data_IF_536598979869
#
_entry.id   IF_536598979869
#
_cell.length_a   1.000
_cell.length_b   1.000
_cell.length_c   1.000
_cell.angle_alpha   90.00
_cell.angle_beta   90.00
_cell.angle_gamma   90.00
#
_symmetry.space_group_name_H-M   'P 1'
#
loop_
_entity.id
_entity.type
_entity.pdbx_description
1 polymer ?
#
# COMPACT_ATOMS: atom_id res chain seq x y z
N UNK A 1 28.22 10.71 13.62
CA UNK A 1 27.24 11.74 13.70
C UNK A 1 25.83 11.49 14.76
N UNK A 2 26.47 11.10 16.37
CA UNK A 2 25.57 10.78 17.25
C UNK A 2 25.82 11.90 18.40
N UNK A 3 26.34 13.57 18.18
CA UNK A 3 26.68 14.21 18.40
C UNK A 3 26.43 16.31 18.45
N UNK A 4 25.44 15.84 17.49
CA UNK A 4 24.40 16.47 17.00
C UNK A 4 23.20 17.48 17.40
N UNK A 5 22.99 16.42 18.02
CA UNK A 5 21.16 16.37 18.49
C UNK A 5 20.95 16.60 20.04
N UNK A 6 22.28 16.65 20.94
CA UNK A 6 22.20 17.06 21.77
C UNK A 6 21.96 19.32 22.68
N UNK A 7 22.16 19.76 21.55
CA UNK A 7 22.23 21.11 21.46
C UNK A 7 20.91 22.17 21.43
N UNK A 8 20.02 21.76 21.08
CA UNK A 8 18.85 22.14 21.11
C UNK A 8 17.88 22.21 22.13
N UNK A 9 18.37 21.64 23.33
CA UNK A 9 17.38 21.48 24.57
C UNK A 9 17.42 22.74 25.39
N UNK A 10 18.38 23.45 25.56
CA UNK A 10 19.10 24.38 26.22
C UNK A 10 18.40 25.57 26.43
N UNK A 11 17.01 26.50 24.99
CA UNK A 11 16.69 27.57 25.41
C UNK A 11 15.27 27.46 26.27
N UNK A 12 15.74 27.34 26.90
CA UNK A 12 14.46 27.90 28.23
C UNK A 12 13.78 29.61 27.95
N UNK A 13 13.24 30.02 27.58
CA UNK A 13 12.26 30.65 27.51
C UNK A 13 10.91 30.51 28.89
N UNK A 14 11.57 31.50 29.80
CA UNK A 14 10.66 31.71 30.72
C UNK A 14 9.66 32.70 30.40
N UNK A 15 8.44 31.62 30.21
CA UNK A 15 6.89 32.31 29.61
C UNK A 15 6.13 32.85 30.84
N UNK A 16 6.34 34.35 31.20
CA UNK A 16 5.75 34.63 32.24
C UNK A 16 4.07 33.82 32.42
N UNK A 17 3.44 33.46 33.29
CA UNK A 17 2.01 33.25 33.13
C UNK A 17 1.39 34.61 32.93
N UNK A 18 0.52 34.92 32.05
CA UNK A 18 -0.37 35.93 31.95
C UNK A 18 -1.24 35.78 33.09
N UNK A 19 -1.95 36.87 33.49
CA UNK A 19 -3.06 36.76 34.53
C UNK A 19 -4.35 36.55 33.52
N UNK A 20 -5.36 35.92 34.53
CA UNK A 20 -6.39 35.90 33.85
C UNK A 20 -7.21 37.03 33.88
N UNK A 21 -8.00 37.14 32.73
CA UNK A 21 -9.10 38.31 32.09
C UNK A 21 -10.02 38.29 33.71
N UNK A 22 -10.41 39.43 34.01
CA UNK A 22 -11.44 40.02 34.69
C UNK A 22 -13.20 39.04 34.44
N UNK A 23 -13.29 37.94 34.95
CA UNK A 23 -14.84 37.76 34.70
C UNK A 23 -15.87 38.21 34.10
N UNK A 24 -16.39 38.60 33.23
CA UNK A 24 -17.33 39.45 32.49
C UNK A 24 -18.81 38.61 33.09
N UNK A 25 -19.08 39.14 34.31
CA UNK A 25 -20.41 38.58 34.50
C UNK A 25 -21.87 38.18 33.30
N UNK A 26 -22.13 37.81 32.59
CA UNK A 26 -23.04 37.54 31.46
C UNK A 26 -24.51 37.28 32.21
N UNK A 27 -25.69 38.07 32.01
CA UNK A 27 -27.17 37.85 32.45
C UNK A 27 -27.54 36.69 32.63
N UNK A 28 -28.23 36.40 33.73
CA UNK A 28 -28.99 35.35 33.93
C UNK A 28 -29.91 35.04 33.14
N UNK A 29 -30.11 34.03 31.85
CA UNK A 29 -30.36 33.62 31.11
C UNK A 29 -32.15 32.67 31.98
N UNK A 30 -33.30 33.39 31.74
CA UNK A 30 -34.13 32.60 32.45
C UNK A 30 -34.66 31.12 32.31
N UNK A 31 -35.08 30.49 33.65
CA UNK A 31 -34.97 28.73 32.97
C UNK A 31 -36.13 28.19 32.65
N UNK A 32 -35.27 27.87 31.29
CA UNK A 32 -36.47 26.84 30.17
C UNK A 32 -36.90 25.88 30.86
N UNK A 33 -38.16 25.29 30.87
CA UNK A 33 -38.83 23.93 31.77
C UNK A 33 -38.36 23.30 31.03
N UNK A 34 -37.94 22.28 31.65
CA UNK A 34 -37.38 20.56 31.96
C UNK A 34 -38.21 19.89 30.54
N UNK A 35 -37.71 19.93 29.26
CA UNK A 35 -38.08 18.88 28.12
C UNK A 35 -37.84 17.34 28.79
N UNK A 36 -38.96 16.22 28.93
CA UNK A 36 -38.85 14.91 29.38
C UNK A 36 -38.70 13.88 28.21
N UNK A 37 -38.03 14.16 27.57
CA UNK A 37 -37.35 12.71 26.32
C UNK A 37 -38.10 11.20 26.65
N UNK A 38 -39.37 10.95 26.36
CA UNK A 38 -39.78 10.14 26.41
C UNK A 38 -38.90 9.02 25.45
N UNK A 39 -38.42 7.94 26.09
CA UNK A 39 -37.98 6.78 25.14
C UNK A 39 -38.63 5.96 24.39
N UNK A 40 -38.81 6.34 23.07
CA UNK A 40 -39.52 5.80 21.99
C UNK A 40 -39.01 4.53 21.36
N UNK A 41 -39.85 2.91 22.05
CA UNK A 41 -39.08 1.77 21.78
C UNK A 41 -39.53 1.77 20.04
N UNK A 42 -38.53 2.01 19.24
CA UNK A 42 -38.80 1.92 17.79
C UNK A 42 -38.95 0.12 17.47
N UNK A 43 -39.06 -0.73 17.89
CA UNK A 43 -38.44 -2.05 18.11
C UNK A 43 -39.65 -2.84 18.44
N UNK A 44 -40.80 -1.78 19.12
CA UNK A 44 -42.15 -2.26 19.52
C UNK A 44 -43.13 -2.59 18.67
N UNK A 45 -42.48 -3.87 18.05
CA UNK A 45 -43.52 -4.53 17.31
C UNK A 45 -44.48 -5.62 17.97
N UNK A 46 -45.40 -5.91 17.82
CA UNK A 46 -46.74 -6.35 18.70
C UNK A 46 -46.52 -7.86 18.74
N UNK A 47 -45.35 -8.51 17.73
CA UNK A 47 -45.34 -9.89 17.88
C UNK A 47 -44.03 -10.73 17.61
N UNK A 48 -43.52 -11.05 18.93
CA UNK A 48 -42.19 -11.47 19.35
C UNK A 48 -41.76 -12.06 18.05
N UNK A 49 -40.17 -11.94 18.01
CA UNK A 49 -39.90 -12.75 16.88
C UNK A 49 -39.46 -14.20 17.28
N UNK A 50 -39.46 -14.88 15.96
CA UNK A 50 -39.68 -16.16 16.41
C UNK A 50 -38.65 -16.99 15.73
N UNK A 51 -37.87 -17.89 16.25
CA UNK A 51 -37.19 -18.41 15.11
C UNK A 51 -37.58 -19.95 15.47
N UNK A 52 -37.68 -20.90 14.12
CA UNK A 52 -37.51 -22.16 14.06
C UNK A 52 -38.95 -22.74 15.29
N UNK A 53 -40.25 -21.78 15.34
CA UNK A 53 -41.21 -22.08 16.06
C UNK A 53 -41.13 -21.98 17.40
N UNK A 54 -40.20 -21.60 18.22
CA UNK A 54 -39.67 -20.80 19.38
C UNK A 54 -40.39 -19.69 20.05
N UNK A 55 -40.58 -19.03 20.14
CA UNK A 55 -40.48 -17.74 20.53
C UNK A 55 -39.63 -17.33 21.77
N UNK A 56 -38.93 -16.58 20.86
CA UNK A 56 -37.95 -15.71 21.57
C UNK A 56 -38.49 -14.81 22.74
N UNK A 57 -38.75 -14.86 23.61
CA UNK A 57 -38.81 -13.74 25.14
C UNK A 57 -37.40 -13.01 24.75
N UNK A 58 -37.57 -11.84 24.40
CA UNK A 58 -36.64 -10.99 24.51
C UNK A 58 -36.15 -10.77 26.43
N UNK A 59 -35.23 -10.40 27.11
CA UNK A 59 -34.92 -9.96 28.03
C UNK A 59 -35.54 -8.66 27.95
N UNK A 60 -35.79 -8.38 29.58
CA UNK A 60 -36.90 -7.03 29.86
C UNK A 60 -36.10 -5.61 29.57
N UNK A 61 -36.15 -4.51 28.99
CA UNK A 61 -35.08 -3.58 28.41
C UNK A 61 -34.71 -3.28 29.79
N UNK A 62 -33.26 -3.11 30.11
CA UNK A 62 -33.07 -2.59 31.48
C UNK A 62 -32.92 -1.29 31.46
N UNK A 63 -33.73 -0.32 31.14
CA UNK A 63 -33.22 0.86 30.53
C UNK A 63 -34.40 1.13 31.22
N UNK A 64 -34.31 2.65 32.04
CA UNK A 64 -35.34 3.58 32.51
C UNK A 64 -36.40 4.10 32.04
N UNK A 65 -37.28 3.86 32.08
CA UNK A 65 -38.41 4.15 30.83
C UNK A 65 -38.37 6.20 30.51
N UNK A 66 -37.81 6.58 31.04
CA UNK A 66 -37.74 7.68 31.43
C UNK A 66 -36.03 8.44 31.64
N UNK A 67 -35.40 8.41 30.42
CA UNK A 67 -33.92 9.17 30.71
C UNK A 67 -34.40 10.93 30.98
N UNK A 68 -33.92 11.50 32.44
CA UNK A 68 -34.05 13.03 32.54
C UNK A 68 -32.60 13.45 31.40
N UNK A 69 -33.09 14.42 30.70
CA UNK A 69 -32.71 15.09 30.07
C UNK A 69 -31.48 15.70 31.34
N UNK A 70 -29.95 16.34 30.80
CA UNK A 70 -29.33 16.62 31.70
C UNK A 70 -29.51 17.66 31.57
N UNK A 71 -29.68 18.21 33.18
CA UNK A 71 -30.23 20.18 33.42
C UNK A 71 -29.92 21.17 32.62
N UNK A 72 -28.88 20.98 32.01
CA UNK A 72 -28.51 21.96 31.04
C UNK A 72 -27.97 21.06 29.61
N UNK A 73 -28.27 20.87 28.78
CA UNK A 73 -27.39 21.28 27.75
C UNK A 73 -25.90 21.69 27.94
N UNK A 74 -24.37 21.38 28.84
CA UNK A 74 -23.47 22.00 28.40
C UNK A 74 -23.43 22.27 27.41
N UNK A 75 -23.01 24.02 27.06
CA UNK A 75 -22.27 23.75 25.58
C UNK A 75 -21.23 22.96 25.68
N UNK A 76 -21.03 22.49 24.76
CA UNK A 76 -19.71 21.63 24.22
C UNK A 76 -18.41 22.25 24.72
N UNK A 77 -17.82 22.56 25.87
CA UNK A 77 -17.08 22.83 26.36
C UNK A 77 -15.62 22.77 25.37
N UNK A 78 -15.18 23.82 24.63
CA UNK A 78 -14.04 23.58 23.93
C UNK A 78 -13.03 23.39 25.05
N UNK A 79 -12.46 21.89 24.97
CA UNK A 79 -11.36 21.72 26.04
C UNK A 79 -9.80 22.19 25.32
N UNK A 80 -9.20 22.82 26.64
CA UNK A 80 -8.47 23.56 25.94
C UNK A 80 -7.32 22.33 25.13
N UNK A 81 -6.56 22.94 24.21
CA UNK A 81 -5.79 21.90 23.76
C UNK A 81 -4.91 21.66 24.76
N UNK A 82 -4.29 20.55 24.99
CA UNK A 82 -3.42 19.99 25.80
C UNK A 82 -1.75 21.19 25.37
N UNK A 83 -1.02 21.28 26.53
CA UNK A 83 0.14 21.60 25.79
C UNK A 83 1.05 20.97 25.36
N UNK A 84 1.30 21.54 24.21
CA UNK A 84 1.92 20.75 23.10
C UNK A 84 3.20 19.84 24.08
N UNK A 85 4.57 20.44 24.45
CA UNK A 85 5.43 20.17 25.46
C UNK A 85 5.08 18.87 25.99
N UNK A 86 3.72 18.77 27.09
CA UNK A 86 3.29 17.71 27.70
C UNK A 86 3.10 16.32 26.88
N UNK A 87 2.64 16.94 25.61
CA UNK A 87 2.17 15.23 24.53
C UNK A 87 3.45 15.10 24.38
N UNK A 88 4.44 15.55 23.49
CA UNK A 88 5.14 15.48 23.03
C UNK A 88 6.63 14.73 24.00
N UNK A 89 6.96 15.75 25.45
CA UNK A 89 7.54 14.87 26.36
C UNK A 89 7.03 13.69 26.92
N UNK A 90 5.53 13.38 26.78
CA UNK A 90 4.76 12.48 28.21
C UNK A 90 5.59 10.83 27.64
N UNK A 91 6.54 10.43 29.08
CA UNK A 91 6.91 8.89 28.69
C UNK A 91 5.88 7.89 27.73
N UNK A 92 6.67 7.20 27.01
CA UNK A 92 6.04 6.76 25.70
C UNK A 92 4.93 5.17 26.48
N UNK A 93 4.01 5.38 26.56
CA UNK A 93 3.00 3.84 27.20
C UNK A 93 3.50 2.79 26.05
N UNK A 94 3.52 1.53 26.73
CA UNK A 94 3.34 0.67 25.28
C UNK A 94 2.48 0.82 24.20
N UNK A 95 1.28 1.00 24.70
CA UNK A 95 0.24 1.29 23.56
C UNK A 95 0.47 2.11 22.56
N UNK A 96 1.20 3.21 23.21
CA UNK A 96 1.47 4.19 22.50
C UNK A 96 2.99 3.41 21.17
N UNK A 97 3.91 3.35 21.89
CA UNK A 97 4.97 2.61 21.03
C UNK A 97 4.15 1.35 20.12
N UNK A 98 3.36 0.51 20.20
CA UNK A 98 2.61 -0.40 19.40
C UNK A 98 2.17 0.63 18.31
N UNK A 99 1.42 1.98 18.65
CA UNK A 99 0.78 2.54 17.34
C UNK A 99 1.85 3.38 16.41
N UNK A 100 3.02 3.89 17.28
CA UNK A 100 4.18 4.37 16.80
C UNK A 100 4.98 3.58 15.71
N UNK A 101 5.41 2.22 16.30
CA UNK A 101 5.38 1.33 15.30
C UNK A 101 4.29 0.74 14.02
N UNK A 102 3.60 0.39 14.30
CA UNK A 102 2.38 0.41 13.53
C UNK A 102 2.56 1.68 12.37
N UNK A 103 2.27 2.73 12.66
CA UNK A 103 2.37 3.87 11.94
C UNK A 103 4.06 3.94 11.22
N UNK A 104 4.83 3.86 11.62
CA UNK A 104 6.41 3.60 10.96
C UNK A 104 6.52 2.24 10.22
N UNK A 105 5.46 1.65 10.49
CA UNK A 105 6.12 0.19 9.15
C UNK A 105 4.96 1.09 8.07
N UNK A 106 3.91 1.68 8.63
CA UNK A 106 2.85 2.08 7.35
C UNK A 106 3.78 3.31 6.37
N UNK A 107 4.13 3.96 7.13
CA UNK A 107 5.09 4.73 6.30
C UNK A 107 6.04 4.34 5.73
N UNK A 108 6.77 3.16 5.89
CA UNK A 108 8.05 2.48 5.20
C UNK A 108 7.61 2.02 4.30
N UNK A 109 6.52 1.34 4.15
CA UNK A 109 6.04 0.59 3.02
C UNK A 109 4.80 1.09 2.09
N UNK A 110 4.64 2.48 2.52
CA UNK A 110 4.22 3.53 1.19
C UNK A 110 3.12 3.99 1.98
N UNK A 111 2.27 5.35 1.91
CA UNK A 111 1.30 6.21 1.95
C UNK A 111 -0.07 5.27 1.15
N UNK A 112 0.00 4.84 -0.21
CA UNK A 112 -0.39 4.24 -1.09
C UNK A 112 -2.24 3.90 -0.75
N UNK A 113 -2.21 3.23 0.91
CA UNK A 113 -3.01 2.45 1.32
C UNK A 113 -3.93 3.86 1.40
N UNK A 114 -3.59 4.79 2.10
CA UNK A 114 -4.40 6.18 2.47
C UNK A 114 -5.17 6.69 0.74
N UNK A 115 -4.57 6.69 -0.05
CA UNK A 115 -4.72 6.96 -1.30
C UNK A 115 -5.74 5.95 -2.60
N UNK A 116 -5.39 4.68 -2.10
CA UNK A 116 -6.17 3.26 -2.58
C UNK A 116 -7.69 3.99 -2.63
N UNK A 117 -8.55 4.05 -1.62
CA UNK A 117 -9.93 4.61 -1.59
C UNK A 117 -10.24 5.45 -2.39
N UNK A 118 -9.65 6.20 -2.78
CA UNK A 118 -9.37 7.63 -3.68
C UNK A 118 -9.00 7.01 -4.99
N UNK A 119 -8.45 5.77 -5.32
CA UNK A 119 -8.26 5.84 -6.79
C UNK A 119 -6.48 6.20 -7.32
N UNK A 120 -6.25 6.99 -6.18
CA UNK A 120 -4.62 7.40 -6.44
C UNK A 120 -3.75 6.85 -6.25
N UNK A 121 -4.18 5.41 -6.16
CA UNK A 121 -2.25 4.53 -6.22
C UNK A 121 -1.72 4.90 -7.16
N UNK A 122 -0.76 5.53 -6.69
CA UNK A 122 0.63 5.62 -8.12
C UNK A 122 0.68 4.42 -8.46
N UNK A 123 0.72 4.48 -10.72
CA UNK A 123 0.75 3.29 -10.80
C UNK A 123 2.01 2.60 -10.64
N UNK A 124 3.22 3.24 -10.52
CA UNK A 124 4.69 2.72 -9.96
C UNK A 124 4.63 2.36 -8.72
N UNK A 125 4.12 3.06 -8.00
CA UNK A 125 3.79 2.56 -6.66
C UNK A 125 5.00 3.45 -5.96
N UNK A 126 4.79 4.71 -5.03
CA UNK A 126 5.85 4.87 -4.12
C UNK A 126 6.26 3.86 -2.88
N UNK A 127 7.54 4.17 -3.11
CA UNK A 127 8.12 3.04 -1.77
C UNK A 127 8.87 3.80 -0.99
N UNK A 128 8.60 4.65 0.01
CA UNK A 128 8.83 5.71 0.76
C UNK A 128 10.22 4.72 1.26
N UNK A 129 10.09 3.75 1.75
CA UNK A 129 11.89 3.18 2.39
C UNK A 129 12.55 2.95 1.77
N UNK A 130 12.08 2.48 0.24
CA UNK A 130 13.13 2.32 -1.14
C UNK A 130 13.59 3.60 -1.28
N UNK A 131 12.87 4.59 -1.06
CA UNK A 131 13.49 5.73 -1.75
C UNK A 131 14.58 6.67 -1.01
N UNK A 132 14.44 6.23 0.33
CA UNK A 132 14.86 6.72 1.72
C UNK A 132 16.31 5.64 1.49
N UNK A 133 16.30 4.41 1.20
CA UNK A 133 17.71 3.69 1.30
C UNK A 133 18.51 4.02 -0.05
N UNK A 134 17.71 4.58 -1.07
CA UNK A 134 18.32 4.96 -2.53
C UNK A 134 19.45 6.79 -1.48
N UNK A 135 18.40 7.62 -1.12
CA UNK A 135 19.21 8.56 -1.11
C UNK A 135 20.47 8.38 0.24
N UNK A 136 19.92 7.62 1.25
CA UNK A 136 21.46 7.01 1.79
C UNK A 136 22.64 6.37 1.44
N UNK A 137 21.93 5.38 0.13
CA UNK A 137 23.05 4.74 -0.56
C UNK A 137 23.98 5.89 -0.95
N UNK A 138 23.31 6.88 -1.95
CA UNK A 138 23.82 7.47 -2.92
C UNK A 138 24.96 8.87 -1.90
N UNK A 139 24.64 8.74 -0.40
CA UNK A 139 25.53 9.62 0.62
C UNK A 139 26.36 8.91 1.32
N UNK A 140 26.04 7.62 1.57
CA UNK A 140 27.34 6.20 2.22
C UNK A 140 28.17 5.45 1.11
N UNK A 141 27.51 5.58 0.14
CA UNK A 141 28.13 4.39 -0.73
C UNK A 141 27.38 4.39 -2.57
N UNK A 142 28.21 5.09 -2.90
CA UNK A 142 27.53 6.56 -4.13
C UNK A 142 28.11 4.81 -5.25
N UNK A 143 29.05 4.23 -5.10
CA UNK A 143 29.73 3.30 -6.44
C UNK A 143 28.50 2.13 -5.88
N UNK A 144 27.95 1.88 -5.08
CA UNK A 144 27.75 0.22 -4.42
C UNK A 144 26.73 -0.37 -5.87
N UNK A 145 26.96 -1.83 -6.08
CA UNK A 145 26.44 -2.00 -7.14
C UNK A 145 24.58 -2.40 -6.74
N UNK A 146 24.34 -2.36 -5.90
CA UNK A 146 23.15 -2.25 -5.61
C UNK A 146 22.12 -0.71 -5.77
N UNK A 147 22.90 -0.31 -5.71
CA UNK A 147 22.31 1.51 -6.14
C UNK A 147 22.21 1.34 -7.42
N UNK A 148 22.87 0.80 -8.52
CA UNK A 148 22.69 0.53 -9.57
C UNK A 148 21.58 0.50 -9.95
N UNK A 149 21.70 -1.06 -9.40
CA UNK A 149 20.54 -1.72 -9.77
C UNK A 149 18.92 -1.09 -9.45
N UNK A 150 18.96 -0.13 -8.13
CA UNK A 150 18.17 0.48 -7.78
C UNK A 150 18.07 1.72 -8.86
N UNK A 151 18.56 2.55 -9.55
CA UNK A 151 18.55 3.57 -10.72
C UNK A 151 18.12 2.80 -11.88
N UNK A 152 18.31 1.87 -12.18
CA UNK A 152 17.42 1.33 -13.35
C UNK A 152 16.07 0.52 -12.84
N UNK A 153 15.40 0.64 -11.94
CA UNK A 153 14.61 0.49 -11.78
C UNK A 153 14.18 -1.31 -10.82
N UNK A 154 15.49 -2.25 -10.87
CA UNK A 154 15.94 -3.33 -10.50
C UNK A 154 15.43 -3.34 -9.33
N UNK A 155 15.08 -4.59 -8.75
CA UNK A 155 14.72 -5.05 -7.11
C UNK A 155 16.70 -5.74 -6.83
N UNK A 156 16.97 -4.81 -5.93
CA UNK A 156 18.23 -4.80 -5.54
C UNK A 156 18.06 -4.54 -4.19
N UNK A 157 18.62 -5.76 -3.18
CA UNK A 157 18.77 -5.36 -1.67
C UNK A 157 19.50 -4.34 -1.35
N UNK A 158 19.00 -3.36 -0.69
CA UNK A 158 20.12 -2.78 0.20
C UNK A 158 20.73 -3.10 1.61
N UNK A 159 22.04 -3.04 1.47
CA UNK A 159 23.25 -3.19 2.95
C UNK A 159 22.19 -3.41 4.20
N UNK A 160 22.30 -4.16 4.88
CA UNK A 160 21.27 -4.59 6.27
C UNK A 160 21.64 -3.22 7.06
N UNK A 161 22.86 -2.06 7.46
CA UNK A 161 22.79 -0.96 7.80
C UNK A 161 22.31 0.13 7.35
N UNK A 162 22.14 0.37 6.38
CA UNK A 162 20.89 1.02 5.12
C UNK A 162 19.59 0.50 5.38
N UNK A 163 19.45 -0.47 5.13
CA UNK A 163 17.70 -0.46 5.90
C UNK A 163 17.70 -0.58 7.60
N UNK A 164 18.91 -0.68 8.19
CA UNK A 164 18.33 -0.05 9.70
C UNK A 164 18.27 1.44 9.94
N UNK A 165 19.01 2.14 9.35
CA UNK A 165 19.40 3.62 9.25
C UNK A 165 17.78 4.12 8.81
N UNK A 166 17.16 3.44 7.55
CA UNK A 166 15.99 3.90 7.01
C UNK A 166 14.75 3.62 8.26
N UNK A 167 15.04 2.44 8.66
CA UNK A 167 13.89 1.77 9.60
C UNK A 167 13.68 2.86 10.76
N UNK A 168 14.92 3.23 11.29
CA UNK A 168 14.95 4.19 12.64
C UNK A 168 14.42 5.36 11.88
N UNK A 169 14.78 6.52 10.79
CA UNK A 169 14.18 7.64 10.71
C UNK A 169 12.54 7.12 10.12
N UNK A 170 12.49 5.97 9.98
CA UNK A 170 10.67 5.90 9.55
C UNK A 170 10.48 5.57 11.32
N UNK A 171 11.20 4.81 12.27
CA UNK A 171 10.30 4.76 13.42
C UNK A 171 10.14 6.26 14.48
N UNK A 172 11.43 7.21 14.09
CA UNK A 172 11.32 8.35 14.66
C UNK A 172 9.91 9.20 13.44
N UNK A 173 9.62 8.68 12.49
CA UNK A 173 8.52 9.57 11.98
C UNK A 173 7.36 8.82 12.27
N UNK A 174 7.26 8.00 12.59
CA UNK A 174 5.83 7.33 12.79
C UNK A 174 5.72 7.59 14.64
N UNK A 175 6.55 7.39 15.73
CA UNK A 175 6.46 8.58 16.71
C UNK A 175 6.36 9.71 16.96
N UNK A 176 6.65 10.52 15.85
CA UNK A 176 6.23 11.62 15.79
C UNK A 176 4.79 12.13 15.29
N UNK A 177 4.20 11.11 14.27
CA UNK A 177 3.07 11.20 14.04
C UNK A 177 2.27 10.97 14.70
N UNK A 178 2.55 9.48 15.53
CA UNK A 178 1.99 9.16 16.66
C UNK A 178 1.54 10.63 17.63
N UNK A 179 2.64 10.89 18.31
CA UNK A 179 2.05 12.69 18.65
C UNK A 179 0.95 13.16 18.69
N UNK A 180 1.18 13.32 17.07
CA UNK A 180 0.36 14.49 16.30
C UNK A 180 -0.88 13.82 16.74
N UNK A 181 -1.38 13.12 16.30
CA UNK A 181 -2.49 12.23 16.15
C UNK A 181 -3.25 12.17 17.72
N UNK A 182 -2.40 12.20 18.90
CA UNK A 182 -2.82 11.74 20.04
C UNK A 182 -2.82 13.41 20.22
N UNK A 183 -2.21 14.21 20.18
CA UNK A 183 -3.15 15.48 20.20
C UNK A 183 -4.01 16.04 19.70
N UNK A 184 -3.90 15.96 18.26
CA UNK A 184 -5.46 15.85 17.70
C UNK A 184 -6.31 15.15 18.33
N UNK A 185 -6.74 13.95 18.75
CA UNK A 185 -7.38 13.13 18.33
C UNK A 185 -8.04 12.72 20.15
N UNK A 186 -6.94 12.97 21.20
CA UNK A 186 -7.11 13.09 22.77
C UNK A 186 -7.50 11.31 22.83
N UNK A 187 -7.84 10.42 21.55
CA UNK A 187 -7.26 9.03 22.14
C UNK A 187 -6.85 7.89 21.57
N UNK A 188 -6.21 7.37 22.42
CA UNK A 188 -4.80 6.42 22.65
C UNK A 188 -5.69 5.46 21.70
N UNK A 189 -6.74 4.68 21.73
CA UNK A 189 -7.45 3.40 21.52
C UNK A 189 -7.56 4.10 19.85
N UNK A 190 -7.71 5.00 19.59
CA UNK A 190 -8.07 5.12 18.25
C UNK A 190 -7.05 5.43 17.15
N UNK A 191 -5.81 6.19 18.21
CA UNK A 191 -4.67 6.40 17.32
C UNK A 191 -3.84 4.71 17.07
N UNK A 192 -3.66 4.46 18.08
CA UNK A 192 -3.69 2.53 17.89
C UNK A 192 -4.06 1.68 16.93
N UNK A 193 -5.62 2.27 16.80
CA UNK A 193 -6.53 1.93 15.94
C UNK A 193 -6.62 1.87 14.20
N UNK A 194 -6.13 3.11 13.79
CA UNK A 194 -5.17 3.90 12.73
C UNK A 194 -4.41 3.26 12.44
N UNK A 195 -3.44 3.18 12.94
CA UNK A 195 -2.07 2.76 13.00
C UNK A 195 -1.89 1.41 12.45
N UNK A 196 -2.45 0.42 13.25
CA UNK A 196 -3.09 -1.25 12.77
C UNK A 196 -3.73 -1.11 11.65
N UNK A 197 -4.33 -0.47 11.17
CA UNK A 197 -5.28 -0.40 9.94
C UNK A 197 -4.83 0.17 8.89
N UNK A 198 -3.48 1.32 9.05
CA UNK A 198 -2.42 1.57 8.22
C UNK A 198 -1.43 0.54 7.80
N UNK A 199 -1.02 -0.32 9.04
CA UNK A 199 -0.15 -1.23 8.76
C UNK A 199 -0.64 -2.60 7.65
N UNK A 200 -2.03 -2.85 7.97
CA UNK A 200 -2.60 -3.71 7.27
C UNK A 200 -2.88 -3.42 5.60
N UNK A 201 -3.08 -1.93 5.72
CA UNK A 201 -3.55 -1.86 4.36
C UNK A 201 -2.28 -1.70 3.66
N UNK A 202 -0.74 -0.58 4.14
CA UNK A 202 0.24 -1.14 3.90
C UNK A 202 0.66 -2.36 3.22
N UNK A 203 0.93 -3.24 4.03
CA UNK A 203 0.99 -4.43 3.07
C UNK A 203 0.44 -5.49 2.88
N UNK A 204 -0.76 -5.12 2.90
CA UNK A 204 -1.68 -6.04 1.69
C UNK A 204 -1.47 -5.50 0.52
N UNK A 205 -1.33 -4.18 0.30
CA UNK A 205 -0.95 -3.04 -0.72
C UNK A 205 0.84 -4.10 -1.36
N UNK A 206 1.35 -3.65 -0.61
CA UNK A 206 2.69 -4.24 -1.00
C UNK A 206 2.78 -5.89 -1.68
N UNK A 207 2.06 -6.69 -1.13
CA UNK A 207 1.42 -7.70 -1.37
C UNK A 207 1.01 -8.20 -3.04
N UNK A 208 -0.12 -7.08 -3.42
CA UNK A 208 -0.89 -6.66 -4.58
C UNK A 208 0.55 -6.32 -5.86
N UNK A 209 1.24 -5.55 -5.69
CA UNK A 209 2.21 -4.76 -6.17
C UNK A 209 2.59 -6.00 -6.44
N UNK A 210 2.94 -5.29 -8.26
CA UNK A 210 4.17 -6.52 -8.75
C UNK A 210 5.50 -6.24 -8.62
N UNK A 211 6.52 -7.35 -8.20
CA UNK A 211 7.18 -7.41 -7.53
C UNK A 211 8.51 -6.80 -9.27
N UNK A 212 9.26 -6.19 -8.32
CA UNK A 212 10.42 -5.22 -9.57
C UNK A 212 11.10 -6.63 -9.80
N UNK A 213 11.67 -6.44 -11.01
CA UNK A 213 12.27 -7.02 -11.67
C UNK A 213 13.57 -7.28 -11.19
N UNK A 214 14.29 -9.03 -11.40
CA UNK A 214 15.82 -8.63 -10.17
C UNK A 214 16.74 -8.72 -11.85
N UNK A 215 18.12 -8.20 -11.56
CA UNK A 215 19.10 -7.95 -12.66
C UNK A 215 18.99 -9.45 -13.56
N UNK A 216 18.79 -10.29 -12.88
CA UNK A 216 19.10 -11.88 -13.89
C UNK A 216 17.70 -11.58 -14.58
N UNK A 217 16.56 -11.46 -14.27
CA UNK A 217 15.15 -11.80 -14.60
C UNK A 217 15.16 -10.91 -15.88
N UNK A 218 15.89 -9.37 -15.77
CA UNK A 218 15.80 -8.54 -16.65
C UNK A 218 16.81 -9.00 -18.08
N UNK A 219 17.75 -9.61 -18.01
CA UNK A 219 18.50 -9.65 -18.69
C UNK A 219 18.11 -10.61 -19.70
N UNK A 220 17.36 -11.48 -18.69
CA UNK A 220 17.00 -12.89 -19.56
C UNK A 220 15.94 -12.08 -20.14
N UNK A 221 14.71 -11.55 -19.81
CA UNK A 221 14.07 -11.40 -20.54
C UNK A 221 14.47 -10.29 -22.01
N UNK A 222 15.54 -9.77 -21.77
CA UNK A 222 16.22 -8.75 -23.14
C UNK A 222 16.21 -9.89 -23.92
N UNK A 223 17.50 -11.25 -23.31
CA UNK A 223 17.73 -12.40 -24.36
C UNK A 223 16.65 -12.62 -24.94
N UNK A 224 15.22 -13.19 -24.50
CA UNK A 224 14.49 -13.91 -25.14
C UNK A 224 13.82 -12.62 -25.86
N UNK A 225 13.69 -11.96 -25.74
CA UNK A 225 13.29 -10.84 -26.66
C UNK A 225 14.18 -10.68 -28.18
N UNK A 226 14.98 -10.28 -27.89
CA UNK A 226 15.83 -10.16 -28.60
C UNK A 226 16.21 -11.67 -29.66
N UNK A 227 16.14 -12.64 -28.88
CA UNK A 227 16.35 -14.38 -29.85
C UNK A 227 14.56 -14.07 -30.55
N UNK A 228 13.86 -14.27 -30.08
CA UNK A 228 12.42 -13.84 -30.68
C UNK A 228 12.25 -12.86 -31.99
N UNK A 229 13.12 -11.71 -31.73
CA UNK A 229 12.99 -10.89 -33.13
C UNK A 229 14.27 -11.45 -33.85
N UNK A 230 15.48 -12.57 -33.71
CA UNK A 230 15.84 -13.08 -34.64
C UNK A 230 14.80 -14.42 -35.35
N UNK A 231 13.75 -15.10 -34.52
CA UNK A 231 13.28 -15.84 -35.10
C UNK A 231 11.99 -14.98 -35.66
N UNK A 232 11.80 -14.12 -35.64
CA UNK A 232 10.32 -13.30 -36.22
C UNK A 232 10.54 -13.06 -37.32
N UNK A 233 11.95 -12.49 -37.90
CA UNK A 233 12.38 -11.81 -38.86
C UNK A 233 12.54 -13.11 -39.70
N UNK A 234 12.95 -14.25 -39.46
CA UNK A 234 13.62 -15.33 -39.97
C UNK A 234 12.27 -16.82 -40.58
N UNK A 235 11.41 -16.29 -39.68
CA UNK A 235 10.14 -17.33 -39.96
C UNK A 235 8.83 -16.59 -39.86
N UNK A 236 8.70 -15.55 -39.72
CA UNK A 236 7.03 -14.85 -39.59
C UNK A 236 7.09 -14.23 -40.82
N UNK A 237 6.21 -14.40 -41.14
CA UNK A 237 6.07 -13.57 -42.53
C UNK A 237 4.13 -12.93 -42.28
N UNK A 238 4.53 -11.35 -42.97
CA UNK A 238 4.01 -10.83 -42.48
C UNK A 238 2.05 -10.74 -43.72
N UNK A 239 2.04 -11.97 -43.89
CA UNK A 239 0.73 -12.06 -45.02
C UNK A 239 -0.14 -13.70 -44.32
N UNK A 240 -0.76 -14.15 -44.85
CA UNK A 240 -1.89 -14.92 -44.26
C UNK A 240 -2.25 -15.19 -42.98
N UNK A 241 -2.86 -15.90 -42.03
CA UNK A 241 -3.31 -16.61 -40.92
C UNK A 241 -2.66 -17.46 -40.61
N UNK A 242 -2.11 -17.35 -39.30
CA UNK A 242 -1.91 -18.72 -38.30
C UNK A 242 -2.70 -18.38 -36.78
N UNK A 243 -2.43 -19.64 -35.87
CA UNK A 243 -2.72 -19.44 -34.64
C UNK A 243 -2.01 -19.13 -33.75
N UNK A 244 -1.87 -18.70 -32.63
CA UNK A 244 -1.10 -18.38 -31.78
C UNK A 244 -0.25 -19.83 -31.83
N UNK A 245 -0.81 -20.52 -31.14
CA UNK A 245 -0.08 -21.91 -30.77
C UNK A 245 0.72 -22.55 -32.11
N UNK A 246 0.39 -22.33 -33.45
CA UNK A 246 1.59 -22.38 -34.20
C UNK A 246 2.54 -21.62 -33.96
N UNK A 247 2.56 -20.37 -33.74
CA UNK A 247 3.70 -19.55 -33.95
C UNK A 247 4.81 -20.12 -32.72
N UNK A 248 4.01 -20.24 -31.32
CA UNK A 248 4.60 -20.96 -30.11
C UNK A 248 5.65 -22.21 -30.76
N UNK A 249 4.61 -23.12 -31.09
CA UNK A 249 5.20 -24.49 -31.48
C UNK A 249 6.67 -24.27 -32.74
N UNK A 250 6.33 -23.26 -33.51
CA UNK A 250 7.84 -23.00 -34.25
C UNK A 250 9.02 -22.48 -33.94
N UNK A 251 8.48 -21.55 -32.93
CA UNK A 251 9.40 -21.00 -32.03
C UNK A 251 9.96 -21.82 -30.92
N UNK A 252 9.48 -22.68 -30.45
CA UNK A 252 10.08 -23.65 -29.62
C UNK A 252 10.80 -24.75 -30.74
N UNK A 253 10.41 -25.37 -31.51
CA UNK A 253 10.91 -26.31 -32.94
C UNK A 253 12.52 -25.31 -32.95
N UNK A 254 12.51 -23.81 -33.43
CA UNK A 254 13.38 -23.19 -33.67
C UNK A 254 14.39 -22.94 -32.82
N UNK A 255 14.08 -22.55 -31.83
CA UNK A 255 15.43 -22.59 -29.97
C UNK A 255 14.69 -24.50 -29.40
N UNK A 256 15.73 -25.14 -29.79
CA UNK A 256 15.32 -26.07 -29.04
C UNK A 256 15.36 -26.61 -26.88
N UNK A 257 15.98 -25.42 -26.71
CA UNK A 257 16.09 -25.05 -25.81
C UNK A 257 15.13 -24.81 -24.67
N UNK A 258 14.02 -24.12 -25.79
CA UNK A 258 12.60 -23.99 -24.98
C UNK A 258 11.74 -24.48 -25.56
N UNK A 259 12.19 -26.28 -25.95
CA UNK A 259 10.85 -26.81 -26.40
C UNK A 259 10.46 -27.63 -25.85
N UNK A 260 10.20 -27.56 -24.20
CA UNK A 260 9.18 -28.35 -23.34
C UNK A 260 9.03 -27.25 -22.26
N UNK A 261 8.17 -26.89 -22.09
CA UNK A 261 6.74 -26.33 -21.24
C UNK A 261 7.28 -26.35 -20.34
N UNK A 262 7.72 -27.59 -19.32
CA UNK A 262 8.08 -27.88 -18.04
C UNK A 262 9.41 -27.74 -17.50
N UNK A 263 9.09 -26.97 -16.34
CA UNK A 263 10.80 -26.92 -16.38
C UNK A 263 12.01 -28.08 -15.38
N UNK A 264 11.17 -29.05 -15.17
CA UNK A 264 11.42 -30.55 -15.02
C UNK A 264 12.45 -31.05 -15.63
N UNK A 265 12.96 -31.19 -16.88
CA UNK A 265 13.88 -31.93 -17.47
C UNK A 265 14.84 -31.58 -18.46
N UNK A 266 14.91 -29.93 -18.58
CA UNK A 266 15.67 -28.97 -19.41
C UNK A 266 16.98 -29.15 -18.29
N UNK A 267 17.68 -29.27 -18.82
CA UNK A 267 19.45 -29.28 -18.70
C UNK A 267 19.79 -27.87 -17.80
N UNK A 268 19.16 -26.96 -18.51
CA UNK A 268 19.35 -25.29 -18.38
C UNK A 268 18.41 -24.91 -17.37
N UNK A 269 16.75 -25.63 -16.81
CA UNK A 269 16.47 -25.25 -16.15
C UNK A 269 15.50 -24.04 -16.59
N UNK A 270 15.53 -23.82 -17.78
CA UNK A 270 14.45 -22.47 -18.37
C UNK A 270 13.35 -22.98 -19.06
N UNK A 271 12.19 -22.72 -17.85
CA UNK A 271 11.28 -23.05 -18.63
C UNK A 271 10.38 -21.67 -19.05
N UNK A 272 9.70 -21.43 -20.53
CA UNK A 272 9.13 -20.54 -21.26
C UNK A 272 7.74 -20.82 -21.13
N UNK A 273 6.57 -19.96 -20.67
CA UNK A 273 5.34 -20.38 -20.39
C UNK A 273 5.18 -19.65 -21.63
N UNK A 274 3.80 -20.74 -22.67
CA UNK A 274 3.32 -20.31 -23.69
C UNK A 274 2.68 -18.99 -24.31
N UNK A 275 2.05 -17.85 -23.29
CA UNK A 275 1.95 -17.40 -22.95
C UNK A 275 2.72 -15.61 -23.20
N UNK A 276 3.86 -16.06 -22.48
CA UNK A 276 5.19 -15.08 -22.68
C UNK A 276 5.29 -15.30 -24.07
N UNK A 277 5.84 -16.35 -25.21
CA UNK A 277 5.79 -16.05 -26.44
C UNK A 277 4.68 -15.29 -26.98
N UNK A 278 3.70 -15.59 -26.63
CA UNK A 278 2.74 -15.01 -27.18
C UNK A 278 2.57 -13.56 -27.15
N UNK A 279 2.94 -13.05 -25.62
CA UNK A 279 2.99 -11.56 -25.39
C UNK A 279 4.31 -10.83 -26.13
N UNK A 280 4.95 -11.73 -26.34
CA UNK A 280 6.27 -11.07 -27.64
C UNK A 280 5.69 -11.15 -28.99
N UNK A 281 4.74 -12.04 -29.51
CA UNK A 281 4.16 -12.00 -30.55
C UNK A 281 3.44 -10.64 -30.82
N UNK A 282 2.71 -10.19 -29.95
CA UNK A 282 2.37 -9.28 -29.30
C UNK A 282 2.82 -7.36 -29.59
N UNK A 283 4.00 -7.95 -29.06
CA UNK A 283 4.94 -6.28 -28.71
C UNK A 283 5.29 -6.48 -30.00
N UNK A 284 6.00 -7.00 -30.86
CA UNK A 284 6.63 -7.65 -32.40
C UNK A 284 5.66 -7.08 -33.64
N UNK A 285 4.57 -7.09 -33.82
CA UNK A 285 3.31 -6.25 -34.19
C UNK A 285 3.10 -5.41 -33.97
N UNK A 286 3.28 -5.16 -32.37
CA UNK A 286 2.91 -3.34 -32.33
C UNK A 286 4.32 -2.72 -33.32
N UNK A 287 5.60 -3.11 -32.78
CA UNK A 287 6.77 -2.48 -33.30
C UNK A 287 6.86 -2.43 -34.84
N UNK A 288 6.07 -3.36 -35.65
CA UNK A 288 6.31 -3.77 -36.95
C UNK A 288 5.35 -2.99 -37.75
N UNK A 289 4.19 -2.06 -36.89
CA UNK A 289 3.28 -1.21 -37.45
C UNK A 289 2.15 -1.88 -37.76
N UNK A 290 1.64 -2.89 -37.05
CA UNK A 290 0.48 -3.03 -36.80
C UNK A 290 -0.16 -3.72 -37.68
N UNK A 291 0.42 -4.75 -38.74
CA UNK A 291 0.06 -5.24 -39.91
C UNK A 291 -1.15 -6.54 -39.68
N UNK A 292 -0.87 -6.48 -38.84
CA UNK A 292 -1.69 -8.51 -38.34
C UNK A 292 -2.81 -8.14 -37.36
N UNK A 293 -4.05 -8.92 -36.74
CA UNK A 293 -5.21 -8.20 -36.10
C UNK A 293 -5.67 -9.68 -35.71
N UNK A 294 -5.36 -9.78 -34.08
CA UNK A 294 -5.91 -10.77 -33.56
C UNK A 294 -7.16 -11.19 -32.92
N UNK A 295 -8.26 -12.11 -33.31
CA UNK A 295 -9.31 -12.81 -33.03
C UNK A 295 -9.51 -13.57 -31.54
N UNK A 296 -10.42 -12.69 -31.29
CA UNK A 296 -10.55 -13.84 -29.79
C UNK A 296 -10.30 -14.95 -29.58
N UNK A 297 -10.16 -15.79 -31.42
CA UNK A 297 -10.19 -16.96 -30.86
C UNK A 297 -8.90 -17.68 -31.09
N UNK A 298 -8.01 -16.43 -30.86
CA UNK A 298 -6.32 -16.64 -31.12
C UNK A 298 -5.85 -16.75 -31.98
N UNK A 299 -6.16 -16.38 -33.41
CA UNK A 299 -5.70 -16.46 -34.81
C UNK A 299 -5.76 -14.76 -34.60
N UNK A 300 -4.04 -14.74 -35.26
CA UNK A 300 -3.77 -13.77 -35.95
C UNK A 300 -4.14 -13.97 -37.60
N UNK A 301 -4.54 -12.82 -38.38
CA UNK A 301 -5.06 -12.54 -39.22
C UNK A 301 -3.66 -11.23 -40.24
N UNK A 302 -2.91 -11.42 -41.13
CA UNK A 302 -1.81 -10.74 -41.60
C UNK A 302 -0.33 -11.60 -41.00
N UNK A 303 -0.50 -12.59 -39.92
CA UNK A 303 0.84 -13.22 -39.93
C UNK A 303 0.74 -14.84 -40.20
N UNK A 304 1.51 -15.34 -40.88
CA UNK A 304 1.94 -16.64 -41.34
C UNK A 304 2.99 -16.87 -40.55
N UNK A 305 3.33 -18.46 -40.61
CA UNK A 305 4.41 -19.09 -39.83
C UNK A 305 5.23 -19.87 -41.30
N UNK A 306 6.41 -19.43 -41.60
CA UNK A 306 6.74 -20.40 -42.97
C UNK A 306 7.09 -21.87 -42.74
N UNK A 307 7.57 -22.58 -43.97
CA UNK A 307 7.37 -23.75 -43.28
C UNK A 307 9.03 -23.81 -42.92
N UNK A 308 9.55 -24.89 -41.91
CA UNK A 308 10.67 -25.09 -41.77
C UNK A 308 11.56 -25.43 -42.88
N UNK A 309 12.24 -24.96 -43.47
CA UNK A 309 12.77 -24.72 -44.67
C UNK A 309 13.46 -27.15 -43.91
N UNK A 310 13.13 -27.41 -44.87
CA UNK A 310 13.61 -29.06 -45.02
C UNK A 310 15.25 -28.68 -45.60
N UNK A 311 15.97 -28.66 -44.46
CA UNK A 311 17.34 -29.00 -45.45
C UNK A 311 16.78 -30.02 -45.71
N UNK A 312 17.77 -29.45 -47.46
CA UNK A 312 17.37 -30.56 -48.74
C UNK A 312 18.75 -31.31 -48.79
#
# INVERSE_FOLDING_TARGET
>A
MALALAALLSSGLLVSPASPPAARRLPTRPRTPSTTLAAVDLFAEPLPPSVGGKLLLAPAPNFPPSLESPPAALPASITPFPALADVFLAPLAPADLAAALSLALALLLGPDFLLAPAGLVSRDGIRPGRALERVLGERLEPDAPWLRDRREGLAADAPLAIKAIAALLFGAAGLLLERLLLLALEDVSFVLSVGICACIGAGLLEVIRDPLPTREERDWNRKLVDEFFVFASERLQPTGRCHESEIVRAFRAYYPRYRRSDMRRTEDGVSLPDERVAALVRSWNGEVGRPAVRTPAGYWKGISVAPAERDA
#
